data_IF_388971035604
#
_entry.id   IF_388971035604
#
_cell.length_a   1.000
_cell.length_b   1.000
_cell.length_c   1.000
_cell.angle_alpha   90.00
_cell.angle_beta   90.00
_cell.angle_gamma   90.00
#
_symmetry.space_group_name_H-M   'P 1'
#
loop_
_entity.id
_entity.type
_entity.pdbx_description
1 polymer ?
#
# COMPACT_ATOMS: atom_id res chain seq x y z
N UNK A 1 -27.75 0.20 2.94
CA UNK A 1 -26.29 0.79 3.80
C UNK A 1 -25.67 2.07 2.69
N UNK A 2 -25.07 3.23 3.09
CA UNK A 2 -24.68 3.97 2.47
C UNK A 2 -23.51 3.49 1.68
N UNK A 3 -23.13 3.96 0.76
CA UNK A 3 -21.67 3.41 0.09
C UNK A 3 -20.96 4.66 -0.10
N UNK A 4 -19.83 5.00 0.75
CA UNK A 4 -19.07 5.96 0.47
C UNK A 4 -18.13 5.73 -0.28
N UNK A 5 -17.48 6.46 -1.22
CA UNK A 5 -16.51 6.34 -2.14
C UNK A 5 -15.38 6.58 -1.56
N UNK A 6 -13.74 6.16 -2.05
CA UNK A 6 -12.53 6.51 -1.68
C UNK A 6 -12.07 6.93 -0.19
N UNK A 7 -12.80 5.65 0.73
CA UNK A 7 -12.42 5.35 2.19
C UNK A 7 -10.98 4.61 1.99
N UNK A 8 -9.92 5.26 2.33
CA UNK A 8 -8.67 5.03 2.72
C UNK A 8 -8.17 4.22 3.94
N UNK A 9 -7.96 2.82 4.12
CA UNK A 9 -7.42 2.21 4.91
C UNK A 9 -6.05 2.11 5.03
N UNK A 10 -5.10 2.74 6.01
CA UNK A 10 -3.58 3.07 5.90
C UNK A 10 -3.03 1.85 7.59
N UNK A 11 -1.96 1.15 7.05
CA UNK A 11 -1.70 0.41 8.11
C UNK A 11 -0.18 0.58 7.97
N UNK A 12 0.37 0.63 8.72
CA UNK A 12 1.82 1.05 9.12
C UNK A 12 2.42 -0.71 9.37
N UNK A 13 4.09 -0.67 8.68
CA UNK A 13 4.86 -2.22 8.44
C UNK A 13 6.22 -1.36 9.04
N UNK A 14 6.85 -2.01 10.13
CA UNK A 14 8.08 -1.71 10.67
C UNK A 14 9.72 -1.86 10.13
N UNK A 15 9.11 -2.12 8.68
CA UNK A 15 10.16 -3.35 8.02
C UNK A 15 9.83 -2.79 6.04
N UNK A 16 10.56 -3.06 4.97
CA UNK A 16 10.58 -3.10 3.57
C UNK A 16 10.48 -5.18 3.16
N UNK A 17 9.38 -5.55 2.72
CA UNK A 17 9.82 -6.54 1.53
C UNK A 17 9.06 -6.37 0.77
N UNK A 18 9.18 -7.12 -0.53
CA UNK A 18 8.59 -7.58 -1.88
C UNK A 18 7.70 -8.50 -1.22
N UNK A 19 8.40 -9.88 -0.22
CA UNK A 19 7.05 -10.59 -0.70
C UNK A 19 6.16 -10.13 0.21
N UNK A 20 5.91 -9.38 1.33
CA UNK A 20 5.18 -8.80 1.81
C UNK A 20 3.69 -8.25 1.16
N UNK A 21 4.94 -7.39 0.16
CA UNK A 21 4.20 -6.73 -0.93
C UNK A 21 3.34 -7.56 -1.89
N UNK A 22 4.08 -8.56 -2.68
CA UNK A 22 3.52 -9.28 -3.36
C UNK A 22 2.16 -10.58 -2.47
N UNK A 23 2.22 -10.74 -1.37
CA UNK A 23 1.93 -11.77 -0.42
C UNK A 23 0.47 -10.83 -0.62
N UNK A 24 -0.05 -9.54 -0.21
CA UNK A 24 -0.82 -8.95 0.56
C UNK A 24 -1.48 -8.39 -1.04
N UNK A 25 -0.88 -7.74 -2.06
CA UNK A 25 -1.43 -7.42 -3.54
C UNK A 25 -2.15 -8.70 -4.17
N UNK A 26 -1.35 -10.19 -4.05
CA UNK A 26 -1.71 -11.03 -4.51
C UNK A 26 -3.55 -11.76 -3.72
N UNK A 27 -3.12 -11.66 -2.52
CA UNK A 27 -4.77 -11.67 -1.61
C UNK A 27 -5.86 -10.74 -1.87
N UNK A 28 -5.97 -9.47 -1.78
CA UNK A 28 -6.73 -8.42 -1.93
C UNK A 28 -7.52 -8.08 -3.78
N UNK A 29 -6.10 -8.74 -4.59
CA UNK A 29 -6.22 -8.37 -6.20
C UNK A 29 -5.64 -9.50 -6.28
N UNK A 30 -6.33 -10.87 -6.57
CA UNK A 30 -4.99 -11.73 -7.43
C UNK A 30 -5.12 -11.56 -8.90
N UNK A 31 -5.96 -10.86 -9.71
CA UNK A 31 -5.86 -10.89 -10.63
C UNK A 31 -5.28 -9.05 -11.06
N UNK A 32 -4.73 -8.54 -10.22
CA UNK A 32 -4.17 -7.03 -10.36
C UNK A 32 -3.81 -6.99 -11.97
N UNK A 33 -3.62 -5.79 -12.40
CA UNK A 33 -2.49 -5.37 -13.33
C UNK A 33 -1.42 -5.09 -13.45
N UNK A 34 -0.48 -5.39 -13.79
CA UNK A 34 1.10 -4.99 -13.56
C UNK A 34 1.24 -3.48 -13.68
N UNK A 35 2.11 -2.93 -12.67
CA UNK A 35 2.65 -1.85 -13.37
C UNK A 35 3.53 -1.82 -14.78
N UNK A 36 3.40 -0.76 -15.32
CA UNK A 36 4.44 -0.53 -16.50
C UNK A 36 5.76 0.03 -15.33
N UNK A 37 6.62 -0.64 -16.96
CA UNK A 37 8.06 -0.46 -16.25
C UNK A 37 9.12 0.82 -16.17
N UNK A 38 7.95 1.88 -16.27
CA UNK A 38 8.16 3.07 -16.39
C UNK A 38 7.48 3.66 -15.43
N UNK A 39 7.31 3.43 -14.69
CA UNK A 39 6.00 3.59 -13.58
C UNK A 39 6.85 4.94 -12.54
N UNK A 40 8.01 4.17 -12.11
CA UNK A 40 9.07 5.06 -11.82
C UNK A 40 10.74 4.81 -12.35
N UNK A 41 11.38 5.69 -11.80
CA UNK A 41 12.58 5.45 -12.12
C UNK A 41 13.65 4.85 -10.91
N UNK A 42 15.23 3.54 -11.49
CA UNK A 42 15.65 3.65 -10.88
C UNK A 42 17.12 4.87 -11.15
N UNK A 43 17.81 4.89 -9.70
CA UNK A 43 19.14 6.01 -10.00
C UNK A 43 20.55 5.66 -10.65
N UNK A 44 20.77 3.83 -10.54
CA UNK A 44 21.68 3.24 -10.76
C UNK A 44 22.05 2.77 -12.40
N UNK A 45 20.87 3.15 -12.98
CA UNK A 45 21.02 2.41 -14.22
C UNK A 45 20.06 2.47 -15.24
N UNK A 46 20.42 3.28 -16.60
CA UNK A 46 19.67 3.90 -17.51
C UNK A 46 18.43 3.39 -18.09
N UNK A 47 18.75 1.68 -18.20
CA UNK A 47 18.12 0.65 -19.05
C UNK A 47 16.69 0.94 -18.35
N UNK A 48 16.33 1.24 -16.98
CA UNK A 48 15.01 0.86 -16.12
C UNK A 48 15.12 -0.33 -15.60
N UNK A 49 13.44 -0.80 -15.96
CA UNK A 49 13.37 -2.04 -15.20
C UNK A 49 13.04 -3.17 -15.91
N UNK A 50 13.34 -4.49 -16.09
CA UNK A 50 13.04 -5.42 -16.65
C UNK A 50 11.91 -6.57 -16.70
N UNK A 51 11.00 -6.15 -15.08
CA UNK A 51 9.86 -6.75 -14.43
C UNK A 51 9.51 -5.94 -13.87
N UNK A 52 8.10 -5.87 -12.89
CA UNK A 52 7.66 -5.74 -11.25
C UNK A 52 8.31 -5.94 -10.59
N UNK A 53 8.77 -7.48 -10.21
CA UNK A 53 9.59 -7.70 -9.32
C UNK A 53 10.81 -7.06 -8.73
N UNK A 54 11.76 -6.90 -9.89
CA UNK A 54 12.86 -6.61 -9.96
C UNK A 54 12.76 -4.90 -9.53
N UNK A 55 11.76 -3.91 -10.04
CA UNK A 55 10.99 -2.65 -9.56
C UNK A 55 10.77 -2.83 -8.25
N UNK A 56 9.95 -3.35 -7.67
CA UNK A 56 9.63 -3.22 -5.92
C UNK A 56 10.80 -3.57 -4.91
N UNK A 57 11.69 -4.76 -5.26
CA UNK A 57 13.47 -5.02 -4.80
C UNK A 57 14.26 -3.91 -4.82
N UNK A 58 13.69 -3.39 -6.15
CA UNK A 58 15.29 -2.32 -5.83
C UNK A 58 14.98 -1.43 -4.93
N UNK A 59 13.10 -0.99 -4.64
CA UNK A 59 12.77 0.07 -3.38
C UNK A 59 12.92 -0.37 -2.50
N UNK A 60 12.50 -1.54 -2.20
CA UNK A 60 12.50 -2.39 -0.69
C UNK A 60 14.28 -2.19 -0.31
N UNK A 61 14.83 -2.77 -1.24
CA UNK A 61 16.37 -3.13 -1.35
C UNK A 61 17.14 -1.91 -0.99
N UNK A 62 16.49 -0.64 -1.35
CA UNK A 62 17.39 0.81 -1.59
C UNK A 62 17.08 1.43 -0.30
N UNK A 63 18.09 1.67 0.57
CA UNK A 63 17.66 2.46 2.13
C UNK A 63 17.47 3.85 1.56
N UNK A 64 16.58 4.44 2.32
CA UNK A 64 16.21 6.45 2.46
C UNK A 64 16.04 6.25 1.50
N UNK A 65 14.82 5.75 0.26
CA UNK A 65 14.02 6.27 -0.50
C UNK A 65 12.61 6.02 -0.57
N UNK A 66 12.26 7.09 -0.80
CA UNK A 66 10.39 7.26 -0.59
C UNK A 66 10.14 7.01 -2.34
N UNK A 67 8.79 5.88 -2.30
CA UNK A 67 8.44 5.67 -3.40
C UNK A 67 6.81 5.18 -3.02
N UNK A 68 5.49 5.56 -3.54
CA UNK A 68 4.33 4.40 -3.59
C UNK A 68 4.25 4.04 -5.06
N UNK A 69 4.10 3.26 -4.64
CA UNK A 69 2.67 2.37 -5.61
C UNK A 69 1.42 1.64 -6.04
N UNK A 70 0.77 1.82 -6.34
CA UNK A 70 -0.68 1.55 -6.60
C UNK A 70 -0.73 0.30 -8.07
N UNK A 71 -1.67 -0.45 -7.34
CA UNK A 71 -2.50 -1.20 -8.29
C UNK A 71 -3.47 -1.65 -8.06
N UNK A 72 -4.57 -1.56 -9.12
CA UNK A 72 -5.83 -2.12 -9.34
C UNK A 72 -6.20 -3.27 -9.76
N UNK A 73 -7.35 -3.52 -9.93
CA UNK A 73 -7.92 -4.53 -11.02
C UNK A 73 -9.52 -4.20 -10.84
N UNK A 74 -10.09 -4.45 -12.49
CA UNK A 74 -11.01 -3.87 -13.00
C UNK A 74 -12.29 -5.27 -12.84
N UNK A 75 -11.42 -6.52 -12.98
CA UNK A 75 -12.45 -7.38 -12.97
C UNK A 75 -12.61 -8.17 -11.46
N UNK A 76 -13.90 -8.98 -11.17
CA UNK A 76 -13.96 -9.21 -9.98
C UNK A 76 -13.43 -8.64 -8.91
N UNK A 77 -13.72 -7.26 -8.93
CA UNK A 77 -13.23 -6.50 -7.35
C UNK A 77 -14.46 -5.11 -7.21
N UNK A 78 -15.64 -5.96 -6.13
CA UNK A 78 -16.56 -5.32 -6.24
C UNK A 78 -16.37 -4.33 -5.17
N UNK A 79 -16.03 -4.24 -4.19
CA UNK A 79 -15.27 -3.11 -3.77
C UNK A 79 -14.49 -2.07 -4.47
N UNK A 80 -13.66 -1.87 -5.56
CA UNK A 80 -13.14 -1.69 -5.89
C UNK A 80 -12.13 -0.93 -5.70
N UNK A 81 -11.44 -1.93 -4.89
CA UNK A 81 -10.21 -1.75 -4.29
C UNK A 81 -8.74 -1.17 -5.11
N UNK A 82 -8.34 -0.31 -4.70
CA UNK A 82 -6.98 0.02 -5.18
C UNK A 82 -6.03 -0.35 -4.06
N UNK A 83 -4.64 -0.92 -4.22
CA UNK A 83 -3.85 -1.99 -3.07
C UNK A 83 -2.70 -0.88 -3.01
N UNK A 84 -2.35 0.44 -2.05
CA UNK A 84 -1.19 1.00 -2.32
C UNK A 84 -0.37 0.63 -1.21
N UNK A 85 0.73 1.09 -1.52
CA UNK A 85 2.28 1.00 -0.63
C UNK A 85 3.38 2.14 -0.94
N UNK A 86 3.36 2.54 0.16
CA UNK A 86 4.54 3.76 0.36
C UNK A 86 5.80 3.05 0.74
N UNK A 87 6.66 3.20 0.30
CA UNK A 87 7.98 2.78 1.06
C UNK A 87 8.19 3.87 1.12
N UNK A 88 8.79 4.44 2.47
CA UNK A 88 9.63 5.40 3.12
C UNK A 88 10.96 5.49 3.44
N UNK A 89 11.13 6.83 3.69
CA UNK A 89 13.00 7.48 3.76
C UNK A 89 13.12 6.99 4.87
N UNK A 90 12.41 6.49 6.15
CA UNK A 90 13.53 5.81 7.19
C UNK A 90 12.91 4.33 7.39
N UNK A 91 12.85 3.74 5.81
CA UNK A 91 13.14 2.22 5.30
C UNK A 91 11.76 1.42 6.32
N UNK A 92 10.55 2.15 6.38
CA UNK A 92 9.04 1.72 7.24
C UNK A 92 8.84 1.78 5.19
N UNK A 93 7.14 0.76 5.59
CA UNK A 93 5.92 0.95 4.74
C UNK A 93 4.74 1.13 5.30
N UNK A 94 4.11 1.78 5.08
CA UNK A 94 2.80 2.26 5.37
C UNK A 94 1.81 1.79 3.56
N UNK A 95 1.23 0.40 4.36
CA UNK A 95 0.15 -0.05 2.85
C UNK A 95 -1.01 0.29 3.00
N UNK A 96 -1.67 0.65 2.37
CA UNK A 96 -3.19 1.02 1.95
C UNK A 96 -4.10 0.28 0.85
N UNK A 97 -5.46 0.75 1.56
CA UNK A 97 -6.52 -0.13 0.87
C UNK A 97 -7.24 1.09 0.76
N UNK A 98 -8.34 1.49 -0.51
CA UNK A 98 -8.77 2.03 -0.89
C UNK A 98 -9.75 1.74 -1.84
N UNK A 99 -11.50 2.03 -1.52
CA UNK A 99 -12.30 1.36 -1.53
C UNK A 99 -13.43 1.79 -1.26
N UNK A 100 -14.18 1.57 -2.11
CA UNK A 100 -15.73 2.08 -2.45
C UNK A 100 -17.08 1.01 -1.43
N UNK A 101 -16.92 1.50 -0.37
CA UNK A 101 -17.89 0.43 0.68
C UNK A 101 -18.36 1.12 1.85
N UNK A 102 -19.27 0.43 2.80
CA UNK A 102 -19.80 0.97 4.46
C UNK A 102 -18.74 1.22 5.27
N UNK A 103 -18.66 2.00 5.94
CA UNK A 103 -18.13 2.33 7.40
C UNK A 103 -17.34 1.17 8.27
N UNK A 104 -18.79 0.28 8.20
CA UNK A 104 -18.66 -1.25 8.77
C UNK A 104 -17.58 -2.15 8.21
N UNK A 105 -17.62 -2.18 6.72
CA UNK A 105 -16.72 -3.18 6.11
C UNK A 105 -15.47 -2.41 5.74
N UNK A 106 -15.40 -1.32 5.94
CA UNK A 106 -13.75 -0.84 5.61
C UNK A 106 -13.09 -0.75 7.15
N UNK A 107 -13.76 -1.20 8.26
CA UNK A 107 -13.25 -1.45 9.88
C UNK A 107 -12.90 -2.69 9.55
N UNK A 108 -13.99 -3.89 8.42
CA UNK A 108 -13.34 -5.08 8.44
C UNK A 108 -11.93 -5.12 7.67
N UNK A 109 -11.77 -4.38 6.42
CA UNK A 109 -10.65 -4.50 5.82
C UNK A 109 -9.31 -3.93 6.67
N UNK A 110 -9.59 -3.13 7.15
CA UNK A 110 -8.59 -2.07 8.43
C UNK A 110 -7.89 -3.38 9.37
N UNK A 111 -8.80 -3.61 10.07
CA UNK A 111 -8.46 -5.46 10.93
C UNK A 111 -7.91 -6.01 10.10
N UNK A 112 -8.62 -6.88 9.13
CA UNK A 112 -7.81 -7.59 8.46
C UNK A 112 -6.40 -7.22 7.79
N UNK A 113 -6.06 -6.23 7.34
CA UNK A 113 -4.63 -5.46 6.91
C UNK A 113 -3.95 -5.67 8.19
N UNK A 114 -4.48 -5.34 9.60
CA UNK A 114 -3.61 -4.93 10.66
C UNK A 114 -3.26 -6.70 10.98
N UNK A 115 -4.42 -7.19 11.34
CA UNK A 115 -3.84 -8.64 11.26
C UNK A 115 -2.48 -9.29 10.25
N UNK A 116 -2.83 -8.98 9.17
CA UNK A 116 -1.46 -9.74 8.05
C UNK A 116 -0.85 -8.83 8.20
N UNK A 117 -0.60 -7.75 8.75
CA UNK A 117 0.67 -7.48 8.91
C UNK A 117 1.63 -7.25 10.66
N UNK A 118 0.86 -7.84 11.20
CA UNK A 118 0.87 -7.89 12.78
C UNK A 118 0.74 -6.36 13.63
N UNK A 119 0.21 -5.81 12.68
CA UNK A 119 -0.15 -4.53 13.49
C UNK A 119 -1.12 -3.57 14.03
N UNK A 120 -0.86 -3.13 14.98
CA UNK A 120 -1.89 -2.08 15.36
C UNK A 120 -2.11 -1.02 15.14
N UNK A 121 -1.12 -0.31 14.63
CA UNK A 121 -0.94 0.68 14.26
C UNK A 121 -1.80 0.76 12.61
N UNK A 122 -2.93 1.71 12.50
CA UNK A 122 -3.42 2.31 11.24
C UNK A 122 -4.49 2.90 11.45
N UNK A 123 -5.17 3.35 10.45
CA UNK A 123 -6.26 4.82 10.26
C UNK A 123 -7.20 4.56 9.08
N UNK A 124 -8.60 4.85 9.57
CA UNK A 124 -9.33 5.36 8.02
C UNK A 124 -9.31 6.39 7.78
N UNK A 125 -9.19 7.51 6.81
CA UNK A 125 -9.48 8.34 6.28
C UNK A 125 -10.60 8.39 4.73
N UNK A 126 -10.96 9.71 4.69
CA UNK A 126 -11.78 10.21 3.79
C UNK A 126 -11.36 10.71 2.57
N UNK A 127 -11.60 10.43 1.21
CA UNK A 127 -10.96 10.84 -0.20
C UNK A 127 -9.41 11.37 -0.14
N UNK A 128 -8.81 11.60 1.18
CA UNK A 128 -7.28 11.90 1.04
C UNK A 128 -6.92 11.05 2.08
N UNK A 129 -5.70 10.41 1.81
CA UNK A 129 -4.73 9.34 2.61
C UNK A 129 -4.13 10.10 3.82
N UNK A 130 -3.93 9.67 4.90
CA UNK A 130 -3.57 9.84 6.12
C UNK A 130 -2.36 10.59 6.03
N UNK A 131 -1.78 12.33 6.79
CA UNK A 131 -0.71 12.97 6.22
C UNK A 131 0.24 12.89 7.59
N UNK A 132 1.38 12.46 6.71
CA UNK A 132 2.42 11.59 7.40
C UNK A 132 3.84 12.30 6.77
N UNK A 133 4.99 12.56 7.23
CA UNK A 133 6.31 12.76 6.96
C UNK A 133 6.96 11.20 6.23
N UNK A 134 6.83 10.11 7.10
CA UNK A 134 7.41 9.42 6.72
C UNK A 134 7.11 8.27 7.61
N UNK A 135 7.46 6.40 7.95
CA UNK A 135 6.66 5.83 8.62
C UNK A 135 6.42 5.89 9.79
N UNK A 136 7.82 6.33 10.93
CA UNK A 136 7.85 6.65 12.12
C UNK A 136 6.64 8.09 12.52
N UNK A 137 6.69 8.91 11.26
CA UNK A 137 5.71 10.36 11.97
C UNK A 137 4.47 9.22 11.82
N UNK A 138 3.71 8.24 10.76
CA UNK A 138 2.69 7.59 10.35
C UNK A 138 2.77 6.92 12.03
N UNK A 139 3.89 6.37 12.71
CA UNK A 139 3.78 5.39 13.44
C UNK A 139 2.86 6.36 14.98
N UNK A 140 4.09 7.51 14.63
CA UNK A 140 3.27 8.46 15.88
C UNK A 140 2.11 8.87 16.18
N UNK A 141 1.80 9.23 15.18
CA UNK A 141 0.22 10.16 14.61
C UNK A 141 -1.00 8.95 15.00
N UNK A 142 -0.60 7.64 14.71
CA UNK A 142 -1.67 6.60 14.49
C UNK A 142 -1.61 5.80 15.12
N UNK A 143 -1.10 5.85 16.56
CA UNK A 143 -0.68 4.52 17.28
C UNK A 143 -2.02 5.34 18.44
N UNK A 144 -2.81 4.90 18.15
CA UNK A 144 -4.40 4.74 19.07
C UNK A 144 -4.38 3.41 19.82
#
# INVERSE_FOLDING_TARGET
MEIIRDIVCQVYYDTKSSEKIFELLNFYLPKYESLTLDYTFRIDNEKGFISNQEMIDYFVNTDNIDQTFYWNQYTDNPDKIYFGVNITDDNKTVFSLTIDTTIEQAEVYLNDLKQKLNSEIGTITFVNPAEYENGLDFKMKYQK
#
